data_IF_130107612571
#
_entry.id   IF_130107612571
#
_cell.length_a   1.000
_cell.length_b   1.000
_cell.length_c   1.000
_cell.angle_alpha   90.00
_cell.angle_beta   90.00
_cell.angle_gamma   90.00
#
_symmetry.space_group_name_H-M   'P 1'
#
loop_
_entity.id
_entity.type
_entity.pdbx_description
1 polymer ?
#
# COMPACT_ATOMS: atom_id res chain seq x y z
N UNK A 1 13.95 51.28 51.17
CA UNK A 1 15.30 51.54 50.58
C UNK A 1 15.72 50.54 50.09
N UNK A 2 16.12 51.00 48.67
CA UNK A 2 16.59 49.89 47.21
C UNK A 2 16.01 48.85 47.01
N UNK A 3 15.48 48.87 45.88
CA UNK A 3 15.94 48.61 44.68
C UNK A 3 15.60 46.99 43.71
N UNK A 4 15.13 47.04 43.01
CA UNK A 4 15.18 45.75 41.39
C UNK A 4 14.46 46.36 40.56
N UNK A 5 15.09 46.97 39.73
CA UNK A 5 14.65 47.06 38.27
C UNK A 5 14.68 45.69 37.52
N UNK A 6 13.70 44.84 36.95
CA UNK A 6 14.06 44.05 35.34
C UNK A 6 12.80 44.33 34.51
N UNK A 7 13.29 45.62 33.74
CA UNK A 7 13.63 45.25 32.14
C UNK A 7 14.47 44.30 31.97
N UNK A 8 13.77 43.40 30.81
CA UNK A 8 14.54 42.76 29.85
C UNK A 8 13.80 43.06 28.31
N UNK A 9 13.90 43.11 27.28
CA UNK A 9 14.25 43.34 25.68
C UNK A 9 13.39 42.27 25.42
N UNK A 10 12.04 42.39 24.69
CA UNK A 10 11.35 41.74 22.94
C UNK A 10 12.23 42.41 22.28
N UNK A 11 13.05 41.14 21.65
CA UNK A 11 14.28 41.07 20.83
C UNK A 11 13.00 40.16 19.57
N UNK A 12 12.56 40.84 18.72
CA UNK A 12 11.82 40.29 17.52
C UNK A 12 13.18 39.04 16.93
N UNK A 13 12.49 38.28 16.65
CA UNK A 13 13.42 37.17 15.58
C UNK A 13 12.75 37.40 14.38
N UNK A 14 13.39 38.31 13.76
CA UNK A 14 13.30 38.34 12.19
C UNK A 14 13.62 36.68 11.29
N UNK A 15 13.19 35.93 11.59
CA UNK A 15 13.63 34.62 11.18
C UNK A 15 13.46 34.50 9.50
N UNK A 16 14.28 35.38 8.99
CA UNK A 16 13.77 35.27 6.93
C UNK A 16 14.22 33.91 6.68
N UNK A 17 13.07 33.26 6.26
CA UNK A 17 12.63 32.09 5.49
C UNK A 17 13.48 32.96 3.97
N UNK A 18 14.72 31.68 4.05
CA UNK A 18 15.37 31.93 2.44
C UNK A 18 14.79 30.84 2.12
N UNK A 19 13.59 30.92 1.33
CA UNK A 19 13.43 30.10 0.03
C UNK A 19 14.93 29.69 -0.25
N UNK A 20 15.31 28.52 -0.68
CA UNK A 20 16.14 27.68 -1.05
C UNK A 20 15.92 27.73 -2.15
N UNK A 21 15.70 28.34 -3.67
CA UNK A 21 15.53 28.40 -4.90
C UNK A 21 16.80 27.23 -5.56
N UNK A 22 15.82 26.14 -5.50
CA UNK A 22 16.45 24.80 -5.97
C UNK A 22 17.04 25.41 -7.05
N UNK A 23 17.56 25.75 -7.97
CA UNK A 23 18.86 25.82 -9.51
C UNK A 23 18.43 24.35 -10.16
N UNK A 24 18.41 24.73 -11.66
CA UNK A 24 18.25 23.91 -12.46
C UNK A 24 19.92 22.41 -12.00
N UNK A 25 19.29 21.19 -12.35
CA UNK A 25 20.27 20.51 -11.73
C UNK A 25 20.73 19.77 -13.64
N UNK A 26 21.85 19.60 -13.68
CA UNK A 26 22.27 18.88 -14.71
C UNK A 26 23.88 18.00 -14.77
N UNK A 27 23.51 17.37 -15.30
CA UNK A 27 24.53 16.24 -15.48
C UNK A 27 26.51 16.74 -15.48
N UNK A 28 27.46 16.84 -14.87
CA UNK A 28 28.27 17.62 -15.73
C UNK A 28 29.34 16.13 -15.96
N UNK A 29 29.93 16.28 -16.97
CA UNK A 29 30.72 15.45 -17.48
C UNK A 29 31.86 15.65 -18.45
N UNK A 30 32.91 14.94 -18.74
CA UNK A 30 33.44 14.94 -20.00
C UNK A 30 34.27 13.14 -19.96
N UNK A 31 33.89 12.82 -20.81
CA UNK A 31 34.32 11.00 -21.57
C UNK A 31 34.49 11.08 -22.92
N UNK A 32 35.14 9.69 -23.46
CA UNK A 32 35.37 9.62 -25.17
C UNK A 32 34.19 8.40 -25.53
N UNK A 33 33.54 8.12 -24.58
CA UNK A 33 31.75 7.89 -24.85
C UNK A 33 30.94 8.80 -24.40
N UNK A 34 29.31 8.58 -24.46
CA UNK A 34 28.13 8.73 -23.58
C UNK A 34 28.59 7.83 -22.72
N UNK A 35 28.76 6.52 -22.58
CA UNK A 35 29.00 5.86 -21.37
C UNK A 35 29.61 6.39 -20.16
N UNK A 36 30.95 6.28 -20.84
CA UNK A 36 31.85 6.96 -20.10
C UNK A 36 31.69 8.29 -19.26
N UNK A 37 31.19 8.98 -20.36
CA UNK A 37 30.62 10.66 -19.35
C UNK A 37 29.89 10.35 -18.57
N UNK A 38 28.48 9.73 -18.51
CA UNK A 38 28.03 9.13 -17.57
C UNK A 38 28.09 8.32 -16.60
N UNK A 39 29.20 7.33 -16.61
CA UNK A 39 29.66 6.55 -15.30
C UNK A 39 30.67 7.26 -14.30
N UNK A 40 31.71 8.46 -15.14
CA UNK A 40 32.60 9.10 -14.69
C UNK A 40 31.76 10.64 -13.86
N UNK A 41 30.96 11.14 -14.31
CA UNK A 41 30.04 12.13 -14.24
C UNK A 41 29.83 12.15 -12.80
N UNK A 42 28.58 13.77 -12.30
CA UNK A 42 27.76 13.98 -11.52
C UNK A 42 27.16 14.69 -11.82
N UNK A 43 25.76 14.76 -11.06
CA UNK A 43 24.63 15.78 -11.10
C UNK A 43 25.09 16.86 -10.20
N UNK A 44 25.18 17.92 -10.71
CA UNK A 44 25.57 19.26 -10.11
C UNK A 44 24.35 20.38 -10.68
N UNK A 45 24.17 21.34 -9.15
CA UNK A 45 23.47 22.43 -9.20
C UNK A 45 23.63 23.69 -10.15
N UNK A 46 23.17 23.71 -11.08
CA UNK A 46 23.80 24.96 -11.84
C UNK A 46 23.46 26.65 -10.94
N UNK A 47 24.75 27.45 -11.27
CA UNK A 47 24.73 28.60 -10.20
C UNK A 47 25.01 29.42 -11.58
N UNK A 48 24.60 30.98 -11.31
CA UNK A 48 24.96 32.34 -12.03
C UNK A 48 24.18 32.61 -13.11
N UNK A 49 23.00 32.15 -13.67
CA UNK A 49 22.04 32.59 -15.21
C UNK A 49 22.33 31.49 -16.20
N UNK A 50 22.43 30.27 -15.29
CA UNK A 50 22.80 29.06 -16.02
C UNK A 50 21.59 28.25 -16.17
N UNK A 51 20.96 28.45 -17.01
CA UNK A 51 19.41 28.36 -16.74
C UNK A 51 19.20 26.74 -17.79
N UNK A 52 20.18 26.32 -18.42
CA UNK A 52 20.22 25.17 -19.47
C UNK A 52 21.10 24.16 -18.98
N UNK A 53 20.77 22.82 -19.27
CA UNK A 53 21.63 21.55 -19.29
C UNK A 53 22.27 21.48 -21.39
N UNK A 54 23.39 21.56 -21.30
CA UNK A 54 24.04 21.61 -22.27
C UNK A 54 24.76 19.94 -22.99
N UNK A 55 24.61 19.48 -23.98
CA UNK A 55 25.99 18.50 -23.70
C UNK A 55 26.55 18.72 -25.38
N UNK A 56 27.70 18.73 -25.67
CA UNK A 56 28.54 18.40 -27.00
C UNK A 56 29.10 17.90 -27.30
N UNK A 57 28.56 17.00 -28.36
CA UNK A 57 29.33 15.74 -28.77
C UNK A 57 30.30 16.02 -29.89
N UNK A 58 31.49 15.74 -29.87
CA UNK A 58 32.15 16.25 -30.94
C UNK A 58 32.81 14.89 -31.88
N UNK A 59 32.72 14.25 -32.93
CA UNK A 59 33.26 13.52 -33.30
C UNK A 59 34.34 13.92 -34.59
N UNK A 60 35.38 12.65 -34.66
CA UNK A 60 36.46 12.79 -35.34
C UNK A 60 37.53 12.01 -35.60
N UNK A 61 36.53 10.89 -37.04
CA UNK A 61 36.87 9.39 -37.63
C UNK A 61 36.42 9.01 -36.10
N UNK A 62 37.30 7.93 -35.63
CA UNK A 62 37.21 6.85 -34.54
C UNK A 62 37.05 7.34 -32.85
N UNK A 63 37.54 8.55 -33.40
CA UNK A 63 37.36 9.42 -31.34
C UNK A 63 35.88 10.37 -31.24
N UNK A 64 35.60 9.71 -30.34
CA UNK A 64 34.39 11.21 -30.55
C UNK A 64 35.04 11.15 -28.63
N UNK A 65 34.32 12.49 -28.14
CA UNK A 65 34.51 12.94 -27.26
C UNK A 65 32.76 13.97 -26.86
N UNK A 66 32.43 13.57 -25.37
CA UNK A 66 30.86 13.84 -24.90
C UNK A 66 31.78 15.11 -23.95
N UNK A 67 30.89 16.06 -24.04
CA UNK A 67 30.80 17.25 -22.68
C UNK A 67 29.42 17.37 -22.30
N UNK A 68 29.08 17.04 -20.93
CA UNK A 68 27.87 17.89 -20.70
C UNK A 68 28.24 18.81 -19.44
N UNK A 69 27.19 19.76 -18.96
CA UNK A 69 27.71 21.00 -18.12
C UNK A 69 25.95 21.76 -18.26
N UNK A 70 25.82 22.96 -17.17
CA UNK A 70 25.19 23.91 -16.76
C UNK A 70 25.84 24.75 -17.77
N UNK A 71 25.09 25.14 -18.39
CA UNK A 71 24.98 26.73 -19.74
C UNK A 71 24.24 27.87 -19.61
N UNK A 72 24.76 28.90 -19.86
CA UNK A 72 23.50 30.52 -19.84
C UNK A 72 22.65 29.23 -21.08
N UNK A 73 21.04 30.15 -21.31
CA UNK A 73 20.22 29.75 -22.13
C UNK A 73 20.64 30.16 -23.50
N UNK A 74 21.29 31.83 -23.70
CA UNK A 74 21.71 32.14 -25.24
C UNK A 74 22.68 31.72 -25.82
N UNK A 75 23.98 31.43 -24.67
CA UNK A 75 25.05 30.70 -24.91
C UNK A 75 24.77 29.34 -25.75
N UNK A 76 24.18 28.74 -24.87
CA UNK A 76 23.77 27.20 -25.62
C UNK A 76 22.63 27.06 -27.10
N UNK A 77 22.27 28.18 -27.05
CA UNK A 77 20.95 28.20 -27.87
C UNK A 77 21.72 28.99 -29.39
N UNK A 78 22.75 29.78 -29.36
CA UNK A 78 23.97 30.27 -30.21
C UNK A 78 24.53 29.16 -30.91
N UNK A 79 25.20 28.22 -29.78
CA UNK A 79 25.93 26.84 -30.48
C UNK A 79 24.77 26.40 -30.72
N UNK A 80 23.91 25.75 -30.77
CA UNK A 80 22.52 24.96 -30.97
C UNK A 80 22.16 25.41 -32.75
N UNK A 81 22.34 26.77 -33.05
CA UNK A 81 21.64 27.26 -34.19
C UNK A 81 23.25 26.85 -35.44
N UNK A 82 24.60 26.61 -34.97
CA UNK A 82 25.59 26.19 -35.64
C UNK A 82 25.32 24.67 -36.01
N UNK A 83 24.17 23.76 -35.95
CA UNK A 83 24.07 22.53 -36.07
C UNK A 83 23.52 22.69 -37.27
N UNK A 84 22.63 24.37 -37.70
CA UNK A 84 22.05 24.56 -38.69
C UNK A 84 21.87 25.17 -39.89
N UNK A 85 23.43 25.60 -39.64
CA UNK A 85 23.91 26.77 -40.46
C UNK A 85 23.99 26.34 -41.95
N UNK A 86 23.35 27.57 -42.69
CA UNK A 86 22.44 26.74 -43.77
C UNK A 86 23.61 27.49 -45.63
N UNK A 87 24.56 27.72 -45.31
CA UNK A 87 25.70 28.48 -46.35
C UNK A 87 26.84 27.27 -46.41
N UNK A 88 26.81 26.08 -45.85
CA UNK A 88 28.06 25.23 -46.20
C UNK A 88 27.27 23.49 -46.72
N UNK A 89 27.82 22.98 -47.04
CA UNK A 89 27.09 21.90 -47.75
C UNK A 89 27.57 20.58 -46.75
N UNK A 90 27.33 20.79 -45.38
CA UNK A 90 27.33 19.93 -44.26
C UNK A 90 26.50 20.39 -42.74
N UNK A 91 25.93 19.86 -42.94
CA UNK A 91 24.80 19.91 -41.41
C UNK A 91 26.02 19.68 -40.24
N UNK A 92 26.64 20.08 -39.57
CA UNK A 92 28.14 20.34 -38.33
C UNK A 92 27.09 19.16 -37.75
N UNK A 93 26.08 18.82 -37.00
CA UNK A 93 25.65 17.96 -36.39
C UNK A 93 24.95 17.04 -36.99
N UNK A 94 25.79 15.78 -37.47
CA UNK A 94 25.49 14.44 -38.50
C UNK A 94 26.21 13.37 -38.42
N UNK A 95 25.18 12.31 -37.46
CA UNK A 95 26.44 11.28 -36.89
C UNK A 95 26.79 9.99 -38.67
N UNK A 96 26.49 10.87 -39.88
CA UNK A 96 27.07 9.89 -41.09
C UNK A 96 28.16 10.71 -41.65
N UNK A 97 28.62 11.46 -40.80
CA UNK A 97 30.34 12.50 -41.20
C UNK A 97 31.28 11.97 -40.40
N UNK A 98 32.18 12.01 -41.31
CA UNK A 98 33.52 11.24 -39.91
C UNK A 98 34.06 12.36 -39.31
N UNK A 99 33.71 13.41 -39.52
CA UNK A 99 33.82 14.79 -38.59
C UNK A 99 32.40 15.30 -38.35
N UNK A 100 31.96 15.36 -37.13
CA UNK A 100 30.95 16.18 -36.67
C UNK A 100 31.20 16.69 -35.58
N UNK A 101 30.19 17.85 -35.53
CA UNK A 101 29.69 18.72 -33.94
C UNK A 101 28.45 19.18 -33.65
N UNK A 102 27.81 17.87 -32.70
CA UNK A 102 26.61 18.25 -32.39
C UNK A 102 26.63 18.86 -30.84
N UNK A 103 25.43 20.42 -30.61
CA UNK A 103 25.30 21.06 -29.20
C UNK A 103 23.94 20.75 -29.21
N UNK A 104 23.33 20.45 -28.06
CA UNK A 104 22.15 20.26 -27.67
C UNK A 104 21.75 20.59 -25.98
N UNK A 105 20.33 21.40 -26.00
CA UNK A 105 20.32 21.88 -25.07
C UNK A 105 19.08 21.62 -24.45
N UNK A 106 18.72 21.70 -23.08
CA UNK A 106 17.08 21.25 -22.42
C UNK A 106 16.99 21.84 -21.01
N UNK A 107 16.19 22.25 -20.72
CA UNK A 107 16.13 22.76 -19.70
C UNK A 107 14.97 22.39 -18.18
N UNK A 108 15.05 21.10 -18.48
CA UNK A 108 14.53 20.02 -17.50
C UNK A 108 15.64 19.84 -16.74
N UNK A 109 15.53 19.45 -15.21
CA UNK A 109 16.57 18.80 -14.36
C UNK A 109 16.96 17.22 -15.09
N UNK A 110 18.38 17.25 -15.02
CA UNK A 110 19.04 16.03 -15.55
C UNK A 110 18.40 15.95 -17.08
N UNK A 111 18.22 16.62 -17.49
CA UNK A 111 17.77 16.20 -19.08
C UNK A 111 18.93 15.93 -20.10
N UNK A 112 19.90 16.42 -19.83
CA UNK A 112 21.13 16.08 -20.39
C UNK A 112 21.64 15.41 -20.14
N UNK A 113 21.31 13.42 -19.61
CA UNK A 113 21.44 12.15 -19.48
C UNK A 113 21.36 11.41 -20.71
N UNK A 114 20.18 12.24 -21.45
CA UNK A 114 19.97 11.63 -22.87
C UNK A 114 21.33 11.85 -23.70
N UNK A 115 21.07 10.88 -24.90
CA UNK A 115 21.98 11.26 -25.99
C UNK A 115 21.60 12.50 -26.89
N UNK A 116 22.25 12.99 -27.10
CA UNK A 116 22.56 14.08 -28.28
C UNK A 116 21.91 14.09 -29.73
N UNK A 117 21.90 12.53 -30.02
CA UNK A 117 21.57 12.22 -31.34
C UNK A 117 20.32 11.09 -31.14
N UNK A 118 19.84 10.77 -29.91
CA UNK A 118 18.79 10.09 -29.79
C UNK A 118 17.43 10.80 -30.89
N UNK A 119 16.33 10.16 -31.66
CA UNK A 119 15.39 10.11 -32.06
C UNK A 119 14.87 10.52 -30.05
N UNK A 120 14.25 11.83 -30.32
CA UNK A 120 13.40 11.70 -28.89
C UNK A 120 11.78 11.17 -29.13
N UNK A 121 11.63 9.93 -29.11
CA UNK A 121 10.84 8.88 -28.55
C UNK A 121 10.99 9.25 -26.88
N UNK A 122 10.01 10.56 -26.31
CA UNK A 122 9.52 10.80 -25.43
C UNK A 122 9.35 9.66 -24.32
N UNK A 123 10.18 9.65 -23.71
CA UNK A 123 9.81 8.38 -22.33
C UNK A 123 9.26 8.86 -21.83
N UNK A 124 8.11 8.41 -21.33
CA UNK A 124 7.06 9.05 -20.35
C UNK A 124 7.03 7.97 -19.39
N UNK A 125 7.14 8.24 -18.32
CA UNK A 125 6.32 7.66 -17.00
C UNK A 125 5.58 6.76 -17.07
N UNK A 126 4.84 5.65 -16.45
CA UNK A 126 3.53 5.18 -16.05
C UNK A 126 2.62 6.52 -15.79
N UNK A 127 1.53 6.81 -16.92
CA UNK A 127 0.40 7.71 -16.35
C UNK A 127 0.55 6.77 -15.16
N UNK A 128 -0.54 7.68 -14.09
CA UNK A 128 -0.64 7.42 -12.64
C UNK A 128 -2.21 7.28 -12.91
N UNK A 129 -2.42 6.46 -13.16
CA UNK A 129 -3.62 5.46 -13.64
C UNK A 129 -4.68 5.20 -12.96
N UNK A 130 -5.79 5.80 -13.08
CA UNK A 130 -6.77 5.76 -11.74
C UNK A 130 -5.92 7.49 -10.82
N UNK A 131 -7.15 8.18 -10.35
CA UNK A 131 -7.21 9.07 -9.84
C UNK A 131 -6.32 8.43 -8.53
N UNK A 132 -5.70 9.23 -7.78
CA UNK A 132 -5.91 8.83 -6.47
C UNK A 132 -6.68 9.10 -5.25
N UNK A 133 -7.70 7.96 -4.99
CA UNK A 133 -8.89 7.95 -4.37
C UNK A 133 -8.92 8.79 -2.85
N UNK A 134 -9.63 9.13 -2.69
CA UNK A 134 -9.98 10.19 -1.69
C UNK A 134 -8.75 11.73 -1.62
N UNK A 135 -8.37 11.86 -2.67
CA UNK A 135 -7.20 12.85 -3.00
C UNK A 135 -6.97 13.64 -4.26
N UNK A 136 -5.87 13.92 -4.65
CA UNK A 136 -5.60 14.33 -5.50
C UNK A 136 -4.36 14.18 -6.07
N UNK A 137 -4.01 14.91 -7.28
CA UNK A 137 -2.76 14.17 -8.27
C UNK A 137 -2.54 15.76 -8.95
N UNK A 138 -1.37 16.45 -8.62
CA UNK A 138 -0.95 17.79 -9.71
C UNK A 138 0.41 17.03 -10.29
N UNK A 139 0.36 17.72 -11.46
CA UNK A 139 1.57 16.92 -12.04
C UNK A 139 2.22 18.28 -12.76
N UNK A 140 3.80 18.81 -12.93
CA UNK A 140 4.06 19.73 -13.60
C UNK A 140 4.10 19.89 -15.30
N UNK A 141 4.36 18.64 -15.44
CA UNK A 141 3.66 18.19 -16.80
C UNK A 141 3.43 16.70 -17.46
N UNK A 142 2.42 16.23 -16.46
CA UNK A 142 2.09 15.23 -17.04
C UNK A 142 3.22 14.28 -16.47
N UNK A 143 3.06 13.17 -17.00
CA UNK A 143 4.10 12.03 -17.20
C UNK A 143 5.20 12.01 -18.10
N UNK A 144 5.84 13.21 -18.47
CA UNK A 144 7.23 13.42 -19.24
C UNK A 144 8.39 13.63 -18.07
N UNK A 145 8.95 13.15 -18.75
CA UNK A 145 10.45 13.26 -17.73
C UNK A 145 10.69 14.51 -17.41
N UNK A 146 11.33 14.23 -16.10
CA UNK A 146 11.13 15.69 -15.22
C UNK A 146 10.36 16.81 -14.42
N UNK A 147 8.75 15.62 -14.96
CA UNK A 147 7.57 16.16 -14.26
C UNK A 147 7.86 16.04 -12.72
N UNK A 148 7.55 16.56 -11.93
CA UNK A 148 7.38 16.34 -10.40
C UNK A 148 5.93 16.36 -10.20
N UNK A 149 5.28 15.49 -9.81
CA UNK A 149 3.88 15.13 -9.42
C UNK A 149 3.90 15.39 -8.04
N UNK A 150 2.74 16.26 -7.48
CA UNK A 150 2.12 16.29 -5.91
C UNK A 150 1.13 15.44 -5.83
N UNK A 151 1.10 14.96 -5.01
CA UNK A 151 -0.14 14.08 -3.95
C UNK A 151 -0.30 14.44 -2.54
N UNK A 152 -2.02 14.67 -2.85
CA UNK A 152 -2.39 15.05 -1.20
C UNK A 152 -3.84 14.63 -1.22
N UNK A 153 -4.13 14.07 0.14
CA UNK A 153 -5.73 13.25 0.40
C UNK A 153 -6.27 14.35 0.39
N UNK A 154 -7.48 14.60 0.04
CA UNK A 154 -8.79 15.64 0.27
C UNK A 154 -9.92 15.25 1.10
N UNK A 155 -9.93 14.11 1.14
CA UNK A 155 -11.52 13.57 2.21
C UNK A 155 -10.42 13.25 3.96
N UNK A 156 -11.74 14.20 4.50
CA UNK A 156 -11.33 14.10 6.09
C UNK A 156 -11.07 12.96 6.30
N UNK A 157 -10.13 12.65 7.05
CA UNK A 157 -9.39 10.93 7.80
C UNK A 157 -8.94 10.36 7.48
N UNK A 158 -8.03 11.16 5.87
CA UNK A 158 -7.23 10.02 5.55
C UNK A 158 -6.09 10.54 5.28
N UNK A 159 -5.02 10.27 5.03
CA UNK A 159 -3.51 10.87 5.28
C UNK A 159 -2.89 10.22 3.76
N UNK A 160 -1.60 10.99 3.44
CA UNK A 160 -0.70 9.69 2.89
C UNK A 160 0.22 8.33 3.00
N UNK A 161 -0.10 7.24 2.67
CA UNK A 161 0.71 6.56 2.88
C UNK A 161 1.52 6.29 1.78
N UNK A 162 2.96 5.90 1.36
CA UNK A 162 3.95 6.58 2.94
C UNK A 162 3.62 8.22 2.53
N UNK A 163 4.16 8.21 3.93
CA UNK A 163 3.70 10.30 4.08
C UNK A 163 5.08 10.93 3.68
N UNK A 164 5.90 10.03 3.16
CA UNK A 164 7.31 10.54 2.21
C UNK A 164 7.16 10.65 0.92
N UNK A 165 5.99 10.06 0.58
CA UNK A 165 5.88 10.01 -1.24
C UNK A 165 4.87 11.49 -1.63
N UNK A 166 4.80 12.48 -1.20
CA UNK A 166 4.01 13.76 -1.52
C UNK A 166 4.72 14.16 -2.52
N UNK A 167 5.81 13.89 -3.21
CA UNK A 167 6.31 13.99 -4.66
C UNK A 167 6.57 12.93 -5.15
N UNK A 168 6.78 12.77 -6.37
CA UNK A 168 7.39 12.46 -7.34
C UNK A 168 8.01 12.91 -8.23
N UNK A 169 9.13 12.21 -9.14
CA UNK A 169 10.15 12.64 -10.09
C UNK A 169 9.60 11.84 -10.91
N UNK A 170 9.78 12.15 -12.61
CA UNK A 170 9.68 11.29 -13.34
C UNK A 170 10.82 11.43 -14.31
N UNK A 171 11.27 10.41 -13.65
CA UNK A 171 13.00 9.99 -14.52
C UNK A 171 13.38 9.71 -15.47
N UNK A 172 14.51 10.24 -15.96
CA UNK A 172 15.11 9.94 -17.48
C UNK A 172 15.20 8.70 -18.20
N UNK A 173 14.89 7.27 -16.88
CA UNK A 173 14.55 6.45 -17.48
C UNK A 173 12.92 5.57 -17.54
N UNK A 174 11.94 6.29 -17.77
CA UNK A 174 10.50 6.17 -17.66
C UNK A 174 10.39 5.39 -16.56
N UNK A 175 10.83 5.88 -15.14
CA UNK A 175 10.12 5.33 -13.81
C UNK A 175 9.88 6.44 -12.99
N UNK A 176 9.27 6.46 -12.09
CA UNK A 176 8.75 7.49 -10.87
C UNK A 176 10.01 7.00 -10.24
N UNK A 177 10.17 7.99 -9.43
CA UNK A 177 11.78 8.12 -8.32
C UNK A 177 11.27 7.50 -7.17
N UNK A 178 9.99 7.39 -6.84
CA UNK A 178 9.03 6.38 -5.75
C UNK A 178 8.13 5.65 -5.97
N UNK A 179 7.97 4.43 -5.06
CA UNK A 179 5.89 4.40 -5.23
C UNK A 179 5.32 5.41 -5.36
N UNK A 180 4.05 5.27 -6.29
CA UNK A 180 3.22 6.03 -5.56
C UNK A 180 2.52 6.05 -4.08
N UNK A 181 2.04 6.90 -3.70
CA UNK A 181 1.51 6.74 -1.81
C UNK A 181 -0.15 6.03 -2.47
N UNK A 182 -0.80 6.25 -1.40
CA UNK A 182 -2.07 5.91 -1.21
C UNK A 182 -2.98 6.61 -0.25
N UNK A 183 -3.82 7.46 -0.32
CA UNK A 183 -4.97 7.96 0.90
C UNK A 183 -5.57 6.75 1.79
N UNK A 184 -5.00 6.77 2.58
CA UNK A 184 -5.06 5.43 3.90
C UNK A 184 -6.09 6.40 4.99
N UNK A 185 -6.12 4.99 5.76
CA UNK A 185 -7.62 5.70 6.83
C UNK A 185 -6.64 5.15 8.09
N UNK A 186 -6.45 5.90 9.34
CA UNK A 186 -6.49 4.41 10.33
C UNK A 186 -6.91 3.29 10.77
N UNK A 187 -5.69 2.58 10.56
CA UNK A 187 -6.28 1.34 10.68
C UNK A 187 -5.81 0.62 12.89
N UNK A 188 -6.26 0.34 13.09
CA UNK A 188 -7.81 0.60 13.70
C UNK A 188 -8.43 2.03 13.59
N UNK A 189 -9.50 2.59 12.98
CA UNK A 189 -11.36 1.61 13.37
C UNK A 189 -11.55 1.17 11.79
N UNK A 190 -10.78 1.59 10.70
CA UNK A 190 -11.45 1.51 9.54
C UNK A 190 -10.60 0.88 8.76
N UNK A 191 -10.79 -0.54 9.62
CA UNK A 191 -10.11 -1.99 8.44
C UNK A 191 -11.50 -2.68 8.46
N UNK A 192 -12.07 -3.06 6.97
CA UNK A 192 -13.12 -3.36 6.56
C UNK A 192 -12.96 -5.03 6.58
N UNK A 193 -13.99 -5.97 7.52
CA UNK A 193 -13.39 -7.20 7.99
C UNK A 193 -14.70 -8.01 8.31
N UNK A 194 -15.32 -9.48 7.68
CA UNK A 194 -16.28 -10.29 8.14
C UNK A 194 -15.55 -11.44 9.27
N UNK A 195 -16.26 -11.24 10.08
CA UNK A 195 -16.09 -12.16 11.19
C UNK A 195 -17.27 -13.63 11.57
N UNK A 196 -17.05 -14.36 10.96
CA UNK A 196 -18.06 -15.54 10.90
C UNK A 196 -17.53 -16.46 12.25
N UNK A 197 -17.89 -16.93 13.18
CA UNK A 197 -18.07 -17.86 14.29
C UNK A 197 -18.51 -18.53 14.11
N UNK A 198 -17.59 -19.75 14.17
CA UNK A 198 -18.13 -21.17 13.33
C UNK A 198 -18.20 -21.86 15.14
N UNK A 199 -19.23 -22.29 15.41
CA UNK A 199 -18.91 -22.72 16.87
C UNK A 199 -19.98 -24.36 16.94
N UNK A 200 -19.11 -24.85 18.04
CA UNK A 200 -19.22 -26.59 17.70
C UNK A 200 -20.40 -26.25 18.68
N UNK A 201 -21.17 -27.17 19.34
CA UNK A 201 -22.49 -26.97 20.09
C UNK A 201 -21.94 -27.81 21.31
N UNK A 202 -21.12 -28.56 21.36
CA UNK A 202 -20.65 -29.63 22.57
C UNK A 202 -19.96 -28.56 23.70
N UNK A 203 -19.79 -27.13 23.74
CA UNK A 203 -19.69 -26.64 25.23
C UNK A 203 -20.26 -24.91 24.95
N UNK A 204 -21.47 -24.88 25.48
CA UNK A 204 -21.88 -23.67 25.48
C UNK A 204 -21.66 -22.75 26.51
N UNK A 205 -20.79 -22.79 27.46
CA UNK A 205 -20.84 -22.21 29.09
C UNK A 205 -19.27 -21.45 28.42
N UNK A 206 -18.53 -22.17 27.69
CA UNK A 206 -17.25 -21.67 27.27
C UNK A 206 -17.72 -20.95 26.22
N UNK A 207 -18.56 -21.26 25.21
CA UNK A 207 -18.65 -20.28 23.93
C UNK A 207 -19.19 -18.79 24.61
N UNK A 208 -20.22 -18.87 25.68
CA UNK A 208 -20.81 -17.98 25.90
C UNK A 208 -19.62 -17.35 26.37
N UNK A 209 -18.68 -17.27 27.37
CA UNK A 209 -17.64 -16.40 27.86
C UNK A 209 -16.77 -15.95 27.01
N UNK A 210 -16.50 -16.62 25.74
CA UNK A 210 -15.63 -16.62 25.11
C UNK A 210 -16.71 -15.41 23.84
N UNK A 211 -18.09 -15.22 23.69
CA UNK A 211 -18.80 -14.47 22.80
C UNK A 211 -18.73 -12.86 23.72
N UNK A 212 -19.02 -13.31 24.76
CA UNK A 212 -18.96 -12.34 25.81
C UNK A 212 -17.55 -11.28 25.60
N UNK A 213 -16.46 -11.94 26.07
CA UNK A 213 -15.04 -10.99 26.72
C UNK A 213 -14.81 -10.68 24.68
N UNK A 214 -14.76 -11.53 23.67
CA UNK A 214 -15.12 -10.89 22.64
C UNK A 214 -15.36 -9.63 22.22
N UNK A 215 -17.03 -9.50 22.38
CA UNK A 215 -18.23 -8.66 22.53
C UNK A 215 -17.25 -7.19 23.48
N UNK A 216 -16.66 -7.48 24.44
CA UNK A 216 -16.15 -6.78 25.46
C UNK A 216 -14.98 -6.07 25.07
N UNK A 217 -13.99 -6.91 24.10
CA UNK A 217 -12.91 -6.22 23.24
C UNK A 217 -12.65 -5.62 21.97
N UNK A 218 -13.89 -5.88 21.21
CA UNK A 218 -14.77 -5.32 20.08
C UNK A 218 -15.14 -4.04 20.39
N UNK A 219 -16.04 -3.73 21.94
CA UNK A 219 -16.51 -2.19 22.48
C UNK A 219 -14.98 -1.23 22.97
N UNK A 220 -14.56 -1.97 23.25
CA UNK A 220 -12.92 -1.47 23.91
C UNK A 220 -12.01 -0.91 22.74
N UNK A 221 -11.71 -1.29 22.07
CA UNK A 221 -10.84 -1.55 20.64
C UNK A 221 -11.56 -0.78 19.46
N UNK A 222 -12.90 -0.78 19.48
CA UNK A 222 -13.28 -0.28 18.06
C UNK A 222 -14.49 0.47 18.35
N UNK A 223 -15.00 1.93 18.54
CA UNK A 223 -15.20 2.97 19.33
C UNK A 223 -16.43 2.85 17.84
N UNK A 224 -16.17 2.51 16.55
CA UNK A 224 -16.99 2.31 15.51
C UNK A 224 -17.29 1.19 15.39
N UNK A 225 -18.88 0.33 15.98
CA UNK A 225 -19.51 -0.64 15.54
C UNK A 225 -20.72 -0.25 14.11
N UNK A 226 -19.56 0.51 13.18
CA UNK A 226 -20.25 0.74 11.86
C UNK A 226 -20.31 -0.43 10.97
N UNK A 227 -21.31 -0.84 10.64
CA UNK A 227 -21.72 -1.50 9.59
C UNK A 227 -20.56 -1.83 8.69
N UNK A 228 -20.47 -0.51 7.81
CA UNK A 228 -19.24 -0.12 6.87
C UNK A 228 -17.50 -1.06 7.42
N UNK A 229 -17.33 -1.12 8.23
CA UNK A 229 -16.18 -1.54 8.63
C UNK A 229 -16.05 -3.32 9.69
N UNK A 230 -17.24 -3.25 9.92
CA UNK A 230 -17.20 -4.63 10.92
C UNK A 230 -18.96 -5.31 10.30
N UNK A 231 -18.53 -6.05 10.12
CA UNK A 231 -19.61 -7.33 10.29
C UNK A 231 -19.82 -8.53 10.80
N UNK A 232 -20.34 -9.61 11.30
CA UNK A 232 -20.50 -10.76 12.16
C UNK A 232 -21.42 -11.50 11.63
N UNK A 233 -21.20 -12.86 11.52
CA UNK A 233 -21.60 -14.25 11.46
C UNK A 233 -21.87 -15.26 12.45
N UNK A 234 -22.79 -15.79 12.45
CA UNK A 234 -22.63 -16.88 13.50
C UNK A 234 -23.35 -18.29 12.28
N UNK A 235 -22.81 -19.15 12.76
CA UNK A 235 -23.45 -20.78 12.91
C UNK A 235 -22.92 -21.68 13.40
N UNK A 236 -23.35 -22.36 14.22
CA UNK A 236 -24.11 -23.46 15.24
C UNK A 236 -23.92 -24.73 14.34
N UNK A 237 -23.32 -25.83 14.63
CA UNK A 237 -23.15 -27.08 14.01
C UNK A 237 -22.66 -28.23 15.13
N UNK A 238 -22.97 -29.92 14.87
CA UNK A 238 -22.67 -30.66 15.81
C UNK A 238 -22.52 -31.62 14.68
N UNK A 239 -23.30 -32.71 13.97
CA UNK A 239 -23.52 -33.85 13.00
C UNK A 239 -23.72 -33.33 11.94
N UNK A 240 -24.75 -31.70 12.09
CA UNK A 240 -25.13 -31.42 10.74
C UNK A 240 -24.85 -29.83 11.28
N UNK A 241 -24.85 -28.90 9.98
CA UNK A 241 -25.18 -27.57 11.07
C UNK A 241 -26.83 -26.70 11.10
N UNK A 242 -27.02 -26.79 12.12
CA UNK A 242 -28.37 -26.00 12.46
C UNK A 242 -28.67 -24.68 11.76
N UNK A 243 -29.16 -24.36 10.59
CA UNK A 243 -29.53 -23.16 9.44
C UNK A 243 -30.08 -21.84 10.75
N UNK A 244 -30.96 -22.56 11.66
CA UNK A 244 -31.81 -21.94 12.31
C UNK A 244 -30.72 -20.94 13.62
N UNK A 245 -29.25 -21.07 13.38
CA UNK A 245 -28.13 -20.12 14.75
C UNK A 245 -27.86 -19.36 13.49
N UNK A 246 -27.67 -19.69 12.23
CA UNK A 246 -27.26 -18.67 11.39
C UNK A 246 -27.77 -17.09 11.24
N UNK A 247 -26.84 -16.42 11.62
CA UNK A 247 -27.20 -15.07 11.47
C UNK A 247 -26.46 -14.62 10.31
N UNK A 248 -27.28 -13.75 9.58
CA UNK A 248 -26.33 -13.19 8.37
C UNK A 248 -25.66 -11.69 8.58
N UNK A 249 -24.39 -12.01 7.93
CA UNK A 249 -23.59 -10.79 7.44
C UNK A 249 -24.06 -9.56 7.57
N UNK A 250 -25.25 -9.26 7.14
CA UNK A 250 -26.23 -8.06 7.33
C UNK A 250 -27.23 -7.74 8.47
N UNK A 251 -26.69 -8.76 9.55
CA UNK A 251 -27.36 -8.24 10.72
C UNK A 251 -26.32 -8.16 11.93
N UNK A 252 -25.61 -7.28 11.80
CA UNK A 252 -24.50 -7.48 12.52
C UNK A 252 -24.20 -6.84 13.72
N UNK A 253 -25.54 -6.18 14.26
CA UNK A 253 -25.94 -5.81 15.83
C UNK A 253 -25.73 -6.98 16.71
N UNK A 254 -25.96 -8.08 16.53
CA UNK A 254 -26.79 -9.13 17.51
C UNK A 254 -25.67 -9.84 18.03
N UNK A 255 -24.84 -10.05 17.32
CA UNK A 255 -23.79 -11.44 18.05
C UNK A 255 -23.78 -11.32 19.82
N UNK A 256 -23.46 -9.83 20.08
CA UNK A 256 -23.29 -9.52 21.67
C UNK A 256 -24.35 -9.92 22.38
N UNK A 257 -25.50 -9.42 21.96
CA UNK A 257 -26.74 -9.56 22.65
C UNK A 257 -28.33 -10.98 21.84
N UNK A 258 -27.48 -11.59 21.12
CA UNK A 258 -28.45 -12.65 20.84
C UNK A 258 -28.11 -13.78 21.96
N UNK A 259 -28.97 -13.62 23.35
CA UNK A 259 -29.34 -14.68 24.23
C UNK A 259 -29.55 -16.30 23.29
N UNK A 260 -28.75 -17.26 23.09
CA UNK A 260 -28.82 -18.40 23.07
C UNK A 260 -30.36 -18.96 23.35
N UNK A 261 -31.68 -18.19 23.21
CA UNK A 261 -32.67 -18.17 23.15
C UNK A 261 -33.19 -19.89 23.10
N UNK A 262 -32.81 -21.12 22.49
CA UNK A 262 -33.00 -22.58 22.07
C UNK A 262 -31.52 -22.62 21.68
N UNK A 263 -30.60 -23.61 22.34
CA UNK A 263 -29.64 -23.96 21.71
C UNK A 263 -30.13 -25.80 21.14
N UNK A 264 -29.73 -26.12 19.53
CA UNK A 264 -29.70 -27.00 19.55
C UNK A 264 -29.27 -28.24 19.82
N UNK A 265 -30.09 -29.19 19.37
CA UNK A 265 -29.54 -30.61 19.84
C UNK A 265 -28.21 -30.87 20.20
N UNK A 266 -27.62 -31.82 20.89
CA UNK A 266 -26.11 -32.13 20.45
C UNK A 266 -26.25 -33.86 19.98
N UNK A 267 -25.18 -33.27 19.23
CA UNK A 267 -25.46 -35.04 18.51
C UNK A 267 -23.32 -35.32 18.89
N UNK A 268 -23.12 -36.40 19.28
CA UNK A 268 -21.45 -37.24 19.28
C UNK A 268 -20.85 -36.99 18.43
N UNK A 269 -21.53 -36.89 17.21
CA UNK A 269 -20.76 -36.74 15.42
C UNK A 269 -20.75 -35.10 15.55
N UNK A 270 -19.44 -34.73 15.01
CA UNK A 270 -18.56 -33.69 14.93
C UNK A 270 -18.42 -33.51 13.28
N UNK A 271 -18.96 -32.96 12.30
CA UNK A 271 -18.56 -32.57 10.78
C UNK A 271 -18.23 -30.99 11.01
N UNK A 272 -17.31 -31.08 11.22
CA UNK A 272 -16.39 -29.50 11.06
C UNK A 272 -16.47 -29.09 9.59
N UNK A 273 -15.65 -30.56 8.73
CA UNK A 273 -15.69 -29.97 7.19
C UNK A 273 -17.42 -29.97 6.18
N UNK A 274 -18.08 -30.08 7.32
CA UNK A 274 -19.24 -29.64 6.87
C UNK A 274 -19.65 -28.37 7.44
N UNK A 275 -19.81 -28.02 8.53
CA UNK A 275 -20.16 -26.61 8.74
C UNK A 275 -18.84 -25.78 8.29
N UNK A 276 -18.01 -25.86 7.99
CA UNK A 276 -16.67 -24.90 6.63
C UNK A 276 -17.50 -24.74 5.04
N UNK A 277 -18.28 -25.87 4.58
CA UNK A 277 -18.80 -26.23 3.52
C UNK A 277 -19.44 -25.25 3.67
N UNK A 278 -20.65 -25.28 4.55
CA UNK A 278 -21.76 -23.80 4.79
C UNK A 278 -21.67 -22.31 4.74
N UNK A 279 -20.48 -22.14 5.41
CA UNK A 279 -19.81 -21.01 5.37
C UNK A 279 -19.71 -20.28 4.45
N UNK A 280 -18.72 -21.20 3.28
CA UNK A 280 -17.95 -20.88 1.94
C UNK A 280 -19.36 -20.76 1.50
N UNK A 281 -20.27 -21.48 1.25
CA UNK A 281 -21.55 -21.97 -0.08
C UNK A 281 -23.02 -20.79 0.63
N UNK A 282 -22.98 -20.32 1.62
CA UNK A 282 -23.93 -20.01 2.18
C UNK A 282 -23.79 -18.09 2.91
N UNK A 283 -22.81 -18.12 3.33
CA UNK A 283 -22.33 -16.82 4.45
C UNK A 283 -21.50 -16.37 3.66
N UNK A 284 -20.37 -16.50 2.93
CA UNK A 284 -19.94 -15.59 2.02
C UNK A 284 -20.23 -15.80 0.70
N UNK A 285 -21.25 -15.70 0.43
CA UNK A 285 -21.92 -15.50 -1.32
C UNK A 285 -21.77 -14.63 -1.33
N UNK A 286 -21.27 -13.75 -2.08
CA UNK A 286 -21.27 -13.01 -3.10
C UNK A 286 -22.67 -11.81 -2.57
N UNK A 287 -22.27 -11.14 -1.46
CA UNK A 287 -22.76 -9.88 -1.01
C UNK A 287 -22.32 -8.55 -2.57
N UNK A 288 -23.43 -8.06 -2.88
CA UNK A 288 -22.72 -6.96 -3.50
C UNK A 288 -22.14 -6.01 -3.36
N UNK A 289 -20.65 -6.31 -2.40
CA UNK A 289 -20.07 -5.46 -1.07
C UNK A 289 -19.43 -4.39 -1.86
N UNK A 290 -20.16 -2.89 -1.42
CA UNK A 290 -19.16 -1.59 -2.07
C UNK A 290 -18.23 -1.49 -1.54
N UNK A 291 -17.38 -2.45 -0.28
CA UNK A 291 -16.28 -2.29 -0.19
C UNK A 291 -16.11 -3.72 0.45
N UNK A 292 -14.60 -3.88 -0.34
CA UNK A 292 -14.09 -5.35 -0.41
C UNK A 292 -13.39 -5.47 1.03
N UNK A 293 -14.25 -6.91 1.94
CA UNK A 293 -13.75 -7.11 3.43
C UNK A 293 -12.86 -7.90 3.43
N UNK A 294 -11.99 -7.91 3.93
CA UNK A 294 -11.22 -9.25 4.42
C UNK A 294 -12.09 -10.66 5.53
N UNK A 295 -12.29 -11.53 4.66
CA UNK A 295 -13.12 -12.72 5.29
C UNK A 295 -12.37 -13.69 6.41
N UNK A 296 -12.92 -13.79 7.43
CA UNK A 296 -12.33 -14.27 8.75
C UNK A 296 -13.21 -15.40 9.61
N UNK A 297 -12.84 -16.19 9.72
CA UNK A 297 -13.47 -17.84 10.49
C UNK A 297 -12.84 -17.87 11.76
N UNK A 298 -13.67 -17.79 12.62
CA UNK A 298 -12.96 -18.16 14.22
C UNK A 298 -14.10 -19.48 14.52
N UNK A 299 -13.05 -20.93 14.56
CA UNK A 299 -13.82 -21.74 14.73
C UNK A 299 -13.32 -22.26 15.92
N UNK A 300 -14.73 -22.38 16.30
CA UNK A 300 -14.38 -22.69 18.74
C UNK A 300 -14.71 -24.08 18.25
N UNK A 301 -13.69 -25.12 18.28
CA UNK A 301 -14.44 -26.49 18.94
C UNK A 301 -13.47 -27.08 19.87
N UNK A 302 -13.90 -28.30 20.41
CA UNK A 302 -13.56 -29.27 21.46
C UNK A 302 -12.84 -30.62 21.35
N UNK A 303 -13.55 -31.15 19.98
CA UNK A 303 -12.94 -32.34 19.78
C UNK A 303 -13.10 -32.68 17.83
N UNK A 304 -12.18 -33.30 17.72
CA UNK A 304 -11.82 -33.81 16.45
C UNK A 304 -13.03 -34.01 15.25
N UNK A 305 -12.67 -33.54 13.92
CA UNK A 305 -13.62 -33.65 12.94
C UNK A 305 -13.82 -35.17 13.03
N UNK A 306 -15.16 -35.55 12.63
CA UNK A 306 -15.40 -37.17 12.14
C UNK A 306 -15.49 -36.79 10.33
N UNK A 307 -15.72 -35.69 9.82
CA UNK A 307 -15.31 -35.75 8.58
C UNK A 307 -14.18 -35.16 7.92
N UNK A 308 -14.00 -34.96 6.40
CA UNK A 308 -12.69 -34.69 6.12
C UNK A 308 -12.91 -33.06 5.95
N UNK A 309 -11.59 -32.46 6.08
CA UNK A 309 -11.98 -30.84 6.60
C UNK A 309 -10.64 -30.19 5.29
N UNK A 310 -9.67 -31.41 4.73
CA UNK A 310 -8.75 -30.94 4.35
C UNK A 310 -9.09 -29.78 2.77
N UNK A 311 -9.97 -30.55 2.26
CA UNK A 311 -10.34 -29.79 0.43
C UNK A 311 -11.53 -28.64 0.91
N UNK A 312 -12.52 -28.68 1.68
CA UNK A 312 -12.93 -27.20 1.99
C UNK A 312 -12.49 -26.17 2.92
N UNK A 313 -11.25 -26.62 3.49
CA UNK A 313 -10.49 -25.44 4.23
C UNK A 313 -9.44 -25.01 3.44
N UNK A 314 -9.09 -25.80 2.28
CA UNK A 314 -7.75 -25.45 1.17
C UNK A 314 -8.68 -24.57 0.60
N UNK A 315 -9.80 -25.10 -0.15
CA UNK A 315 -10.97 -23.84 -0.87
C UNK A 315 -11.13 -22.37 -0.22
N UNK A 316 -11.77 -22.35 1.47
CA UNK A 316 -11.69 -21.48 1.37
C UNK A 316 -10.48 -20.35 1.69
N UNK A 317 -9.01 -21.28 2.25
CA UNK A 317 -7.77 -20.40 2.05
C UNK A 317 -7.51 -19.52 0.46
N UNK A 318 -8.13 -20.54 -0.36
CA UNK A 318 -7.64 -20.06 -1.58
C UNK A 318 -8.64 -18.84 -2.10
N UNK A 319 -9.58 -18.86 -1.29
CA UNK A 319 -10.70 -18.08 -1.57
C UNK A 319 -10.35 -16.36 -1.41
N UNK A 320 -8.80 -16.88 -0.24
CA UNK A 320 -8.59 -15.46 0.34
C UNK A 320 -8.85 -15.54 2.09
N UNK A 321 -10.15 -16.59 2.41
CA UNK A 321 -10.54 -16.60 4.13
C UNK A 321 -9.80 -16.78 4.87
N UNK A 322 -9.36 -15.75 6.16
CA UNK A 322 -8.51 -16.44 7.24
C UNK A 322 -9.27 -17.00 8.21
N UNK A 323 -8.28 -18.66 8.26
CA UNK A 323 -9.33 -19.32 9.07
C UNK A 323 -8.36 -19.63 10.62
N UNK A 324 -9.01 -19.47 11.71
CA UNK A 324 -8.50 -19.48 12.92
C UNK A 324 -9.06 -20.77 13.77
N UNK A 325 -8.42 -21.33 14.79
CA UNK A 325 -9.35 -22.35 15.86
C UNK A 325 -8.90 -21.45 17.02
N UNK A 326 -10.25 -21.84 17.92
CA UNK A 326 -10.05 -22.48 18.98
C UNK A 326 -10.06 -23.65 19.69
N UNK A 327 -8.97 -24.75 20.28
CA UNK A 327 -9.64 -25.61 20.46
C UNK A 327 -9.58 -25.58 22.40
N UNK A 328 -10.67 -26.16 22.63
CA UNK A 328 -10.94 -26.26 24.42
C UNK A 328 -11.69 -27.66 24.85
N UNK A 329 -10.84 -27.90 24.84
CA UNK A 329 -10.91 -29.70 25.72
C UNK A 329 -10.01 -29.73 27.10
N UNK A 330 -10.84 -30.18 27.84
CA UNK A 330 -10.68 -30.66 29.56
C UNK A 330 -9.50 -32.17 29.75
N UNK A 331 -10.87 -32.53 28.57
CA UNK A 331 -10.46 -34.13 28.30
C UNK A 331 -9.31 -35.07 27.09
N UNK A 332 -8.96 -34.06 26.41
CA UNK A 332 -8.28 -34.45 25.48
C UNK A 332 -7.44 -33.28 24.60
N UNK A 333 -6.38 -33.82 23.86
CA UNK A 333 -5.91 -32.75 23.21
C UNK A 333 -5.97 -32.77 21.43
N UNK A 334 -5.96 -31.98 20.70
CA UNK A 334 -6.16 -31.67 19.67
C UNK A 334 -5.33 -32.52 18.59
N UNK A 335 -5.95 -33.29 17.45
CA UNK A 335 -5.14 -33.34 16.53
C UNK A 335 -4.30 -32.36 16.05
N UNK A 336 -3.27 -31.90 16.01
CA UNK A 336 -2.25 -31.02 15.59
C UNK A 336 -2.68 -30.89 14.01
N UNK A 337 -2.51 -31.86 13.38
CA UNK A 337 -2.23 -32.21 11.76
C UNK A 337 -3.84 -31.69 11.06
N UNK A 338 -4.78 -32.00 11.67
CA UNK A 338 -5.95 -31.59 11.59
C UNK A 338 -6.55 -30.07 11.44
N UNK A 339 -6.02 -29.67 12.88
CA UNK A 339 -6.20 -28.11 13.35
C UNK A 339 -4.89 -27.53 11.87
N UNK A 340 -3.58 -27.72 11.62
CA UNK A 340 -3.32 -27.21 10.91
C UNK A 340 -4.04 -27.64 8.98
N UNK A 341 -4.14 -28.74 8.43
CA UNK A 341 -4.83 -28.57 7.48
C UNK A 341 -6.08 -27.72 7.73
N UNK A 342 -6.80 -27.30 8.79
CA UNK A 342 -7.79 -26.43 9.24
C UNK A 342 -7.42 -25.06 8.13
N UNK A 343 -6.29 -24.90 9.27
CA UNK A 343 -5.55 -23.26 9.36
C UNK A 343 -5.07 -22.74 8.10
N UNK A 344 -4.27 -23.73 7.89
CA UNK A 344 -2.86 -23.53 6.85
C UNK A 344 -1.90 -22.96 7.68
N UNK A 345 -1.84 -22.42 8.95
CA UNK A 345 -0.58 -21.50 9.55
C UNK A 345 -0.55 -21.84 11.17
N UNK A 346 0.43 -22.24 11.99
CA UNK A 346 0.63 -22.50 13.40
C UNK A 346 0.07 -21.64 13.99
N UNK A 347 0.26 -20.47 13.77
CA UNK A 347 0.20 -19.24 14.75
C UNK A 347 -1.59 -18.45 14.33
N UNK A 348 -2.43 -19.12 13.84
CA UNK A 348 -3.49 -18.90 13.61
C UNK A 348 -4.55 -20.52 14.71
N UNK A 349 -3.53 -21.15 15.33
CA UNK A 349 -3.89 -21.65 16.08
C UNK A 349 -4.09 -21.98 18.09
N UNK A 350 -5.32 -21.79 18.84
CA UNK A 350 -5.07 -21.27 19.94
C UNK A 350 -5.52 -22.48 20.78
N UNK A 351 -5.40 -23.28 21.25
CA UNK A 351 -4.96 -24.16 22.33
C UNK A 351 -5.63 -23.89 23.87
N UNK A 352 -6.90 -23.92 24.51
CA UNK A 352 -7.20 -23.79 25.80
C UNK A 352 -7.53 -24.65 26.53
N UNK A 353 -6.41 -24.37 27.70
CA UNK A 353 -5.99 -25.06 28.83
C UNK A 353 -6.57 -24.79 30.22
N UNK A 354 -8.21 -24.35 29.84
CA UNK A 354 -9.06 -23.86 31.02
C UNK A 354 -8.60 -22.32 31.61
N UNK A 355 -7.59 -21.50 30.93
CA UNK A 355 -7.20 -20.56 31.21
C UNK A 355 -8.09 -19.46 29.81
N UNK A 356 -8.95 -18.55 29.68
CA UNK A 356 -9.63 -17.97 28.48
C UNK A 356 -8.86 -16.55 28.75
N UNK A 357 -8.42 -16.04 29.89
CA UNK A 357 -7.48 -14.66 29.73
C UNK A 357 -6.83 -14.19 28.92
N UNK A 358 -6.91 -13.38 28.23
CA UNK A 358 -5.63 -13.02 27.45
C UNK A 358 -5.51 -13.44 25.78
N UNK A 359 -6.17 -14.57 25.58
CA UNK A 359 -6.55 -14.74 24.32
C UNK A 359 -6.62 -14.06 23.32
N UNK A 360 -8.44 -13.50 23.88
CA UNK A 360 -9.08 -12.66 22.97
C UNK A 360 -7.79 -11.28 22.53
N UNK A 361 -6.85 -10.93 23.34
CA UNK A 361 -5.91 -9.99 23.15
C UNK A 361 -5.07 -10.22 21.84
N UNK A 362 -4.81 -11.60 22.55
CA UNK A 362 -3.56 -12.15 21.36
C UNK A 362 -3.99 -12.69 19.88
N UNK A 363 -5.67 -13.11 20.10
CA UNK A 363 -6.69 -13.30 18.61
C UNK A 363 -6.75 -11.95 18.04
N UNK A 364 -7.08 -10.79 18.40
CA UNK A 364 -6.81 -9.50 18.22
C UNK A 364 -6.22 -8.51 17.70
N UNK A 365 -5.01 -9.12 18.05
CA UNK A 365 -3.25 -8.60 17.90
C UNK A 365 -2.67 -9.11 16.59
N UNK A 366 -3.41 -10.25 16.70
CA UNK A 366 -2.85 -11.35 15.14
C UNK A 366 -3.80 -10.75 13.88
N UNK A 367 -5.23 -10.53 14.32
CA UNK A 367 -5.84 -9.88 13.28
C UNK A 367 -6.06 -8.85 12.76
N UNK A 368 -5.30 -7.65 13.87
CA UNK A 368 -4.69 -6.66 13.49
C UNK A 368 -3.97 -6.36 12.69
N UNK A 369 -2.60 -7.34 12.62
CA UNK A 369 -1.45 -7.44 11.63
C UNK A 369 -2.07 -7.58 10.60
N UNK A 370 -2.79 -8.90 10.44
CA UNK A 370 -3.30 -9.13 8.97
C UNK A 370 -4.11 -7.77 8.53
N UNK A 371 -4.73 -7.47 9.18
CA UNK A 371 -5.48 -6.47 8.51
C UNK A 371 -4.85 -4.87 8.49
N UNK A 372 -4.22 -4.65 8.92
CA UNK A 372 -3.71 -3.56 8.84
C UNK A 372 -2.03 -3.94 8.31
N UNK A 373 -1.70 -4.61 7.63
CA UNK A 373 -0.38 -4.75 7.11
C UNK A 373 -0.42 -4.19 5.56
N UNK A 374 -1.26 -4.00 5.07
CA UNK A 374 -1.78 -2.84 3.90
C UNK A 374 -2.51 -2.12 3.70
N UNK A 375 -2.42 -0.67 4.28
CA UNK A 375 -3.30 0.00 4.58
C UNK A 375 -3.79 0.80 2.91
N UNK A 376 -2.94 0.37 2.14
CA UNK A 376 -3.37 1.16 1.00
C UNK A 376 -4.46 0.26 -0.20
N UNK A 377 -4.18 -1.33 0.61
CA UNK A 377 -5.43 -2.39 -0.54
C UNK A 377 -6.62 -2.36 0.43
N UNK A 378 -6.80 -1.87 1.69
CA UNK A 378 -8.12 -1.16 2.01
C UNK A 378 -8.80 -0.10 1.38
N UNK A 379 -8.38 0.03 1.01
CA UNK A 379 -8.90 1.59 0.39
C UNK A 379 -9.61 1.26 -0.85
N UNK A 380 -9.07 -0.01 -1.87
CA UNK A 380 -9.21 0.05 -3.29
C UNK A 380 -10.61 -0.86 -3.76
N UNK A 381 -11.36 -0.04 -3.95
CA UNK A 381 -12.47 -0.23 -5.41
C UNK A 381 -14.03 0.02 -5.36
N UNK A 382 -13.97 1.34 -5.72
CA UNK A 382 -15.39 1.93 -6.47
C UNK A 382 -16.57 1.45 -6.05
N UNK A 383 -17.21 2.81 -6.28
CA UNK A 383 -18.47 3.19 -7.18
C UNK A 383 -18.47 4.68 -7.97
N UNK A 384 -18.35 4.34 -9.17
CA UNK A 384 -18.52 5.22 -10.28
C UNK A 384 -20.17 5.50 -10.00
N UNK A 385 -20.64 6.46 -9.75
CA UNK A 385 -22.39 7.11 -10.42
C UNK A 385 -22.04 8.69 -11.33
#
# INVERSE_FOLDING_TARGET
MTIALRGCLYLALLCSVISLVQGLRCWQCSGRSEKECLETGKLITCVNEQDVCATTVRRYYSVSRVFKQCKQKQSCFNDRKQNWNKYGTRHRCNNNLPSSVCYCCCDDDSCNVRSCTATITAKTCEVHSKNLENGRVYCTNSNKVGSQCYHSCTKSGYYLNPSDSTTLQCMGNGQWSKKAPCCARPCPPYAPFDLVFVLNRHQPDARKMLLRSFWWLFRSMWWSADPEYYRSSRVVYSSIVHPETYISLNETWIIGTAGESVLPPRDEIVNTGAALRFVRDHVFTTDHRDVMHMDVILLVIDENSHDDVREVAKELRDDGVIIYVMFQSLNHEPNMQELMDITGERDHIFILHGQMEGIGNKFATEIMGHLCDNVCDLTAHTHDD
#
